data_IF_036765547943
#
_entry.id   IF_036765547943
#
_cell.length_a   1.000
_cell.length_b   1.000
_cell.length_c   1.000
_cell.angle_alpha   90.00
_cell.angle_beta   90.00
_cell.angle_gamma   90.00
#
_symmetry.space_group_name_H-M   'P 1'
#
loop_
_entity.id
_entity.type
_entity.pdbx_description
1 polymer ?
#
# COMPACT_ATOMS: atom_id res chain seq x y z
N UNK A 1 -14.69 -18.08 0.99
CA UNK A 1 -15.97 -18.31 0.97
C UNK A 1 -15.82 -19.29 -0.96
N UNK A 2 -17.01 -20.11 -0.94
CA UNK A 2 -17.11 -20.71 -2.10
C UNK A 2 -17.19 -20.14 -3.13
N UNK A 3 -17.39 -18.87 -3.53
CA UNK A 3 -17.55 -18.13 -4.67
C UNK A 3 -16.21 -17.97 -5.13
N UNK A 4 -15.30 -17.76 -4.29
CA UNK A 4 -13.76 -17.26 -4.52
C UNK A 4 -13.03 -18.71 -5.09
N UNK A 5 -13.59 -19.62 -5.13
CA UNK A 5 -13.11 -20.69 -6.33
C UNK A 5 -13.74 -20.80 -7.40
N UNK A 6 -15.21 -20.36 -7.37
CA UNK A 6 -15.97 -20.16 -8.57
C UNK A 6 -14.75 -19.95 -10.03
N UNK A 7 -14.72 -20.66 -10.95
CA UNK A 7 -13.93 -20.11 -12.01
C UNK A 7 -14.03 -18.93 -12.74
N UNK A 8 -15.50 -18.51 -12.76
CA UNK A 8 -16.42 -17.31 -12.93
C UNK A 8 -15.18 -15.89 -12.42
N UNK A 9 -15.20 -16.26 -10.97
CA UNK A 9 -14.40 -14.46 -10.42
C UNK A 9 -12.98 -14.72 -10.31
N UNK A 10 -12.31 -15.65 -10.92
CA UNK A 10 -10.72 -15.86 -11.61
C UNK A 10 -10.43 -15.34 -12.66
N UNK A 11 -9.24 -14.55 -12.60
CA UNK A 11 -8.76 -14.91 -13.68
C UNK A 11 -6.95 -15.63 -13.68
N UNK A 12 -6.21 -15.51 -14.70
CA UNK A 12 -4.60 -16.33 -14.20
C UNK A 12 -3.85 -14.90 -14.39
N UNK A 13 -2.84 -15.09 -13.45
CA UNK A 13 -1.93 -14.27 -13.31
C UNK A 13 -0.63 -14.41 -14.34
N UNK A 14 0.06 -13.33 -14.73
CA UNK A 14 1.44 -14.18 -15.15
C UNK A 14 2.33 -15.21 -15.19
N UNK A 15 2.66 -15.49 -13.36
CA UNK A 15 2.97 -16.62 -12.76
C UNK A 15 2.28 -18.42 -13.28
N UNK A 16 0.72 -17.96 -13.75
CA UNK A 16 0.49 -19.00 -14.49
C UNK A 16 -1.25 -18.99 -13.20
N UNK A 17 -1.15 -18.76 -11.98
CA UNK A 17 -1.99 -18.86 -10.88
C UNK A 17 -2.98 -18.30 -10.78
N UNK A 18 -4.04 -18.70 -10.49
CA UNK A 18 -5.30 -18.25 -10.47
C UNK A 18 -5.08 -16.96 -9.61
N UNK A 19 -5.87 -15.88 -9.38
CA UNK A 19 -6.01 -15.13 -8.97
C UNK A 19 -7.90 -14.14 -9.08
N UNK A 20 -8.29 -13.67 -7.88
CA UNK A 20 -9.68 -13.33 -7.88
C UNK A 20 -9.90 -11.93 -9.07
N UNK A 21 -11.01 -11.73 -9.48
CA UNK A 21 -11.28 -10.20 -10.24
C UNK A 21 -11.65 -9.00 -8.90
N UNK A 22 -11.10 -8.52 -9.00
CA UNK A 22 -11.15 -7.59 -7.73
C UNK A 22 -11.35 -6.43 -8.53
N UNK A 23 -11.76 -6.29 -9.73
CA UNK A 23 -12.84 -5.31 -10.46
C UNK A 23 -14.15 -5.34 -10.45
N UNK A 24 -14.39 -6.88 -10.00
CA UNK A 24 -16.28 -6.80 -10.45
C UNK A 24 -16.94 -6.87 -8.92
N UNK A 25 -17.73 -6.47 -8.78
CA UNK A 25 -18.32 -6.33 -7.70
C UNK A 25 -18.77 -7.34 -7.01
N UNK A 26 -19.37 -8.77 -7.13
CA UNK A 26 -19.11 -9.70 -6.51
C UNK A 26 -18.47 -10.09 -5.38
N UNK A 27 -17.06 -10.04 -5.69
CA UNK A 27 -16.25 -10.36 -5.36
C UNK A 27 -15.75 -9.79 -4.49
N UNK A 28 -15.36 -8.45 -4.91
CA UNK A 28 -15.03 -7.34 -4.21
C UNK A 28 -15.92 -6.96 -2.96
N UNK A 29 -17.57 -7.14 -2.91
CA UNK A 29 -18.31 -7.46 -2.12
C UNK A 29 -17.90 -8.14 -0.62
N UNK A 30 -17.90 -9.24 -1.22
CA UNK A 30 -17.59 -10.47 -0.31
C UNK A 30 -16.09 -10.13 0.08
N UNK A 31 -15.23 -9.61 -0.32
CA UNK A 31 -14.01 -9.02 0.36
C UNK A 31 -14.24 -8.00 1.34
N UNK A 32 -15.47 -7.14 1.42
CA UNK A 32 -15.71 -5.88 1.83
C UNK A 32 -16.57 -6.49 3.22
N UNK A 33 -17.09 -7.17 3.15
CA UNK A 33 -18.05 -8.26 4.02
C UNK A 33 -16.77 -8.76 4.73
N UNK A 34 -15.44 -9.39 4.54
CA UNK A 34 -14.28 -9.71 5.67
C UNK A 34 -13.99 -8.90 6.08
N UNK A 35 -13.44 -7.65 5.60
CA UNK A 35 -13.19 -6.73 6.43
C UNK A 35 -13.90 -5.81 6.95
N UNK A 36 -15.28 -5.36 7.15
CA UNK A 36 -16.35 -5.56 8.02
C UNK A 36 -16.09 -6.37 9.24
N UNK A 37 -15.98 -7.54 8.88
CA UNK A 37 -15.85 -8.66 10.19
C UNK A 37 -14.51 -8.32 10.87
N UNK A 38 -13.52 -7.65 10.37
CA UNK A 38 -12.23 -7.85 11.01
C UNK A 38 -12.06 -6.59 12.01
N UNK A 39 -13.04 -5.36 11.21
CA UNK A 39 -13.34 -4.32 11.80
C UNK A 39 -14.17 -4.38 13.23
N UNK A 40 -15.31 -5.37 13.31
CA UNK A 40 -15.75 -5.44 14.71
C UNK A 40 -14.78 -5.98 15.50
N UNK A 41 -13.97 -6.94 14.70
CA UNK A 41 -13.14 -8.09 15.79
C UNK A 41 -11.73 -6.94 16.78
N UNK A 42 -11.03 -6.02 15.72
CA UNK A 42 -9.90 -5.90 15.76
C UNK A 42 -9.80 -4.67 16.25
N UNK A 43 -10.66 -3.38 15.49
CA UNK A 43 -10.93 -1.82 15.74
C UNK A 43 -10.62 -1.49 17.03
N UNK A 44 -10.86 -2.30 18.14
CA UNK A 44 -11.11 -1.85 19.53
C UNK A 44 -9.62 -1.84 20.27
N UNK A 45 -8.71 -2.67 19.60
CA UNK A 45 -7.69 -3.81 20.56
C UNK A 45 -6.68 -2.96 20.41
N UNK A 46 -5.98 -2.87 21.76
CA UNK A 46 -4.81 -1.77 22.21
C UNK A 46 -3.89 -2.19 21.55
N UNK A 47 -3.43 -2.73 21.00
CA UNK A 47 -2.25 -3.61 20.37
C UNK A 47 -2.34 -3.60 18.40
N UNK A 48 -3.89 -2.93 18.25
CA UNK A 48 -3.99 -2.92 16.87
C UNK A 48 -4.14 -1.24 16.18
N UNK A 49 -2.59 -1.19 15.53
CA UNK A 49 -2.60 -0.03 14.99
C UNK A 49 -3.44 0.91 13.98
N UNK A 50 -3.56 -0.81 12.95
CA UNK A 50 -4.45 -0.28 11.74
C UNK A 50 -4.23 -1.35 10.42
N UNK A 51 -4.90 -1.29 9.32
CA UNK A 51 -4.62 -2.24 8.11
C UNK A 51 -4.51 -1.89 6.99
N UNK A 52 -3.82 -2.80 6.35
CA UNK A 52 -3.36 -2.57 4.91
C UNK A 52 -4.54 -3.65 4.31
N UNK A 53 -5.74 -2.82 3.88
CA UNK A 53 -6.84 -3.80 3.40
C UNK A 53 -6.24 -4.72 2.02
N UNK A 54 -5.61 -4.36 1.51
CA UNK A 54 -4.76 -5.14 0.05
C UNK A 54 -3.42 -5.15 0.40
N UNK A 55 -2.69 -6.26 -0.14
CA UNK A 55 -1.24 -6.24 -0.14
C UNK A 55 -0.76 -5.25 -1.24
N UNK A 56 -1.11 -5.26 -2.52
CA UNK A 56 -1.02 -4.73 -3.86
C UNK A 56 -1.81 -4.56 -4.81
N UNK A 57 -2.19 -2.80 -5.28
CA UNK A 57 -3.44 -2.46 -6.19
C UNK A 57 -2.74 -3.49 -7.85
N UNK A 58 -1.52 -3.37 -8.24
CA UNK A 58 -1.42 -4.40 -9.32
C UNK A 58 -1.57 -5.49 -9.77
N UNK A 59 -1.83 -5.82 -10.43
CA UNK A 59 -2.53 -6.76 -11.56
C UNK A 59 -1.50 -7.73 -12.37
N UNK A 60 -0.85 -8.58 -12.46
CA UNK A 60 -0.34 -9.89 -13.51
C UNK A 60 -1.27 -10.38 -13.77
N UNK A 61 -1.49 -9.54 -15.12
CA UNK A 61 -2.31 -10.62 -16.04
C UNK A 61 -1.33 -11.67 -16.83
N UNK A 62 -1.88 -12.77 -16.95
CA UNK A 62 -1.14 -14.08 -17.67
C UNK A 62 -1.12 -13.98 -19.18
N UNK A 63 -1.33 -12.85 -19.69
CA UNK A 63 -1.68 -12.74 -20.96
C UNK A 63 -2.40 -11.72 -21.46
N UNK A 64 -3.74 -11.75 -22.41
CA UNK A 64 -4.41 -10.43 -22.71
C UNK A 64 -5.03 -9.93 -21.38
N UNK A 65 -5.41 -8.99 -21.37
CA UNK A 65 -6.54 -8.34 -20.62
C UNK A 65 -8.00 -8.87 -20.37
N UNK A 66 -8.03 -9.53 -19.03
CA UNK A 66 -9.41 -10.25 -19.15
C UNK A 66 -10.47 -10.02 -19.17
N UNK A 67 -11.42 -10.17 -19.56
CA UNK A 67 -13.10 -9.27 -20.20
C UNK A 67 -13.48 -8.67 -18.99
N UNK A 68 -14.02 -7.50 -19.39
CA UNK A 68 -14.43 -7.10 -18.32
C UNK A 68 -13.52 -5.56 -16.93
N UNK A 69 -12.32 -6.43 -17.53
CA UNK A 69 -11.29 -5.59 -16.84
C UNK A 69 -11.40 -4.24 -17.48
N UNK A 70 -11.17 -2.64 -16.62
CA UNK A 70 -10.86 -1.16 -16.92
C UNK A 70 -9.94 -0.60 -15.42
N UNK A 71 -8.94 -0.24 -15.95
CA UNK A 71 -8.45 0.54 -14.69
C UNK A 71 -9.55 1.52 -13.85
N UNK A 72 -10.34 2.31 -14.56
CA UNK A 72 -11.68 3.15 -13.93
C UNK A 72 -12.46 2.09 -13.30
N UNK A 73 -12.75 1.15 -13.49
CA UNK A 73 -13.84 0.06 -13.45
C UNK A 73 -13.24 -0.41 -11.78
N UNK A 74 -12.08 -0.67 -11.93
CA UNK A 74 -11.11 -1.31 -10.74
C UNK A 74 -10.60 -0.02 -9.79
N UNK A 75 -10.66 1.05 -10.40
CA UNK A 75 -10.46 2.01 -9.15
C UNK A 75 -11.66 2.28 -8.43
N UNK A 76 -13.04 2.46 -9.33
CA UNK A 76 -14.40 1.78 -8.34
C UNK A 76 -14.50 1.20 -7.44
N UNK A 77 -13.64 -0.06 -7.71
CA UNK A 77 -14.18 -0.90 -6.96
C UNK A 77 -13.02 -0.71 -5.36
N UNK A 78 -11.99 0.05 -5.54
CA UNK A 78 -11.14 -0.10 -4.45
C UNK A 78 -11.26 1.75 -3.71
N UNK A 79 -12.13 2.34 -4.18
CA UNK A 79 -12.51 3.91 -3.71
C UNK A 79 -13.89 2.78 -2.58
N UNK A 80 -15.10 1.56 -3.16
CA UNK A 80 -15.90 1.08 -2.01
C UNK A 80 -14.90 0.19 -1.49
N UNK A 81 -14.26 -0.36 -1.88
CA UNK A 81 -12.99 -1.17 -0.53
C UNK A 81 -12.86 -0.23 0.37
N UNK A 82 -12.02 1.25 0.01
CA UNK A 82 -11.62 2.10 1.23
C UNK A 82 -12.94 2.72 1.94
N UNK A 83 -13.48 2.99 1.55
CA UNK A 83 -14.87 3.49 2.11
C UNK A 83 -15.61 2.45 3.27
N UNK A 84 -15.71 1.37 2.30
CA UNK A 84 -15.98 0.13 3.86
C UNK A 84 -14.86 0.07 4.66
N UNK A 85 -13.61 -0.02 4.41
CA UNK A 85 -12.68 -0.05 5.55
C UNK A 85 -12.71 1.19 6.32
N UNK A 86 -12.71 2.27 6.21
CA UNK A 86 -12.90 3.82 7.00
C UNK A 86 -13.77 3.30 7.79
N UNK A 87 -14.85 3.25 7.42
CA UNK A 87 -15.96 2.71 8.56
C UNK A 87 -15.95 1.93 9.14
N UNK A 88 -15.50 0.59 9.06
CA UNK A 88 -15.31 -0.28 9.83
C UNK A 88 -13.73 -0.32 10.82
N UNK A 89 -13.02 0.62 10.67
CA UNK A 89 -12.00 0.52 11.47
C UNK A 89 -11.71 2.24 11.33
N UNK A 90 -12.95 3.05 12.47
CA UNK A 90 -13.38 4.50 12.65
C UNK A 90 -12.02 4.65 14.06
N UNK A 91 -11.31 3.89 14.50
CA UNK A 91 -9.83 4.11 15.44
C UNK A 91 -8.56 3.69 15.37
N UNK A 92 -8.74 2.80 13.88
CA UNK A 92 -6.87 2.57 13.63
C UNK A 92 -7.09 3.25 12.06
N UNK A 93 -5.66 3.44 11.69
CA UNK A 93 -5.30 3.41 10.16
C UNK A 93 -5.97 2.56 9.29
N UNK A 94 -6.10 3.08 8.02
CA UNK A 94 -6.56 2.34 6.99
C UNK A 94 -5.56 2.68 5.70
N UNK A 95 -4.94 1.83 5.13
CA UNK A 95 -4.14 1.98 3.83
C UNK A 95 -4.35 1.47 2.73
N UNK A 96 -4.89 2.00 1.93
CA UNK A 96 -5.26 1.81 0.10
C UNK A 96 -3.94 1.49 -0.43
N UNK A 97 -2.82 0.77 -0.64
CA UNK A 97 -2.06 0.52 -1.50
C UNK A 97 -2.24 1.46 -2.94
N UNK A 98 -1.07 2.00 -3.11
CA UNK A 98 -1.45 2.09 -5.06
C UNK A 98 0.47 2.47 -4.98
N UNK A 99 0.08 1.19 -5.86
CA UNK A 99 2.06 0.80 -6.88
C UNK A 99 1.67 0.20 -8.18
N UNK A 100 0.20 0.15 -8.48
CA UNK A 100 0.36 1.00 -9.88
C UNK A 100 -0.94 0.10 -10.42
N UNK A 101 -1.91 0.70 -10.76
CA UNK A 101 -3.22 0.20 -10.98
C UNK A 101 -2.96 0.35 -12.59
N UNK A 102 -3.23 -1.11 -13.12
CA UNK A 102 -3.04 -1.14 -14.50
C UNK A 102 -4.82 -0.28 -15.38
N UNK A 103 -3.78 0.01 -16.58
CA UNK A 103 -4.46 1.28 -16.94
C UNK A 103 -5.00 3.01 -16.75
N UNK A 104 -4.67 2.85 -15.14
CA UNK A 104 -5.10 4.12 -15.31
C UNK A 104 -4.17 5.06 -15.77
N UNK A 105 -4.80 6.54 -16.18
CA UNK A 105 -4.29 7.86 -16.40
C UNK A 105 -3.45 8.25 -15.25
N UNK A 106 -2.80 9.25 -15.37
CA UNK A 106 -2.54 10.13 -14.49
C UNK A 106 -3.64 10.73 -13.87
N UNK A 107 -4.69 11.14 -14.28
CA UNK A 107 -5.60 12.05 -13.89
C UNK A 107 -6.70 11.05 -13.09
N UNK A 108 -6.54 9.90 -13.20
CA UNK A 108 -7.40 8.48 -12.42
C UNK A 108 -6.93 8.43 -11.32
N UNK A 109 -5.55 8.62 -11.31
CA UNK A 109 -4.59 8.61 -10.33
C UNK A 109 -4.80 9.75 -8.85
N UNK A 110 -5.05 10.75 -9.73
CA UNK A 110 -5.17 11.68 -9.12
C UNK A 110 -6.36 11.80 -8.37
N UNK A 111 -7.52 11.55 -9.06
CA UNK A 111 -8.88 11.53 -8.58
C UNK A 111 -8.63 10.18 -7.52
N UNK A 112 -8.34 9.07 -7.92
CA UNK A 112 -7.87 8.22 -6.54
C UNK A 112 -7.46 8.92 -5.53
N UNK A 113 -6.46 9.92 -5.28
CA UNK A 113 -5.49 10.34 -4.24
C UNK A 113 -6.71 11.55 -3.78
N UNK A 114 -7.18 12.47 -4.18
CA UNK A 114 -8.00 12.72 -3.54
C UNK A 114 -9.44 12.12 -2.84
N UNK A 115 -9.82 10.90 -3.17
CA UNK A 115 -10.49 9.88 -2.93
C UNK A 115 -10.30 9.64 -1.47
N UNK A 116 -9.10 9.21 -0.90
CA UNK A 116 -8.31 8.90 -0.29
C UNK A 116 -7.77 10.10 0.80
N UNK A 117 -7.84 11.40 0.21
CA UNK A 117 -7.96 12.37 1.18
C UNK A 117 -9.42 13.03 1.24
N UNK A 118 -10.26 12.88 1.00
CA UNK A 118 -11.66 13.03 1.21
C UNK A 118 -12.30 11.79 2.25
N UNK A 119 -11.15 10.92 2.48
CA UNK A 119 -11.77 9.76 2.97
C UNK A 119 -11.09 9.09 4.27
N UNK A 120 -10.64 10.07 4.91
CA UNK A 120 -9.27 10.29 5.48
C UNK A 120 -8.50 8.87 5.58
N UNK A 121 -7.91 8.41 4.63
CA UNK A 121 -7.38 7.32 4.28
C UNK A 121 -5.94 7.11 3.84
N UNK A 122 -5.04 6.22 4.28
CA UNK A 122 -3.24 6.61 4.38
C UNK A 122 -2.58 5.36 2.81
N UNK A 123 -1.76 6.58 1.90
CA UNK A 123 -1.74 5.92 0.96
C UNK A 123 -0.48 4.82 1.48
N UNK A 124 -0.11 4.03 0.44
CA UNK A 124 1.09 3.05 0.60
C UNK A 124 1.11 2.56 -0.75
N UNK A 125 2.06 1.48 -0.35
CA UNK A 125 2.88 0.37 -1.46
C UNK A 125 4.01 -0.41 -0.82
N UNK A 126 4.79 -1.15 -1.61
CA UNK A 126 5.77 -1.88 -1.70
C UNK A 126 6.47 -1.10 -2.25
N UNK A 127 7.97 -1.61 -2.55
CA UNK A 127 9.03 -1.22 -3.02
C UNK A 127 9.67 0.51 -2.98
N UNK A 128 10.45 0.41 -1.82
CA UNK A 128 11.11 1.52 -1.56
C UNK A 128 12.73 1.38 -2.49
N UNK A 129 12.76 2.36 -3.67
CA UNK A 129 13.88 2.02 -4.39
C UNK A 129 14.48 3.32 -3.99
N UNK A 130 15.80 3.21 -3.10
CA UNK A 130 16.22 5.12 -3.54
C UNK A 130 16.63 5.32 -5.43
N UNK A 131 15.89 6.43 -4.97
CA UNK A 131 16.69 6.49 -6.62
C UNK A 131 15.83 6.83 -7.78
N UNK A 132 14.44 5.30 -7.96
CA UNK A 132 13.83 5.10 -8.64
C UNK A 132 12.30 5.04 -8.14
N UNK A 133 11.49 5.80 -8.15
CA UNK A 133 10.34 6.23 -7.77
C UNK A 133 9.30 5.44 -8.38
N UNK A 134 8.47 4.62 -8.41
CA UNK A 134 7.62 3.96 -8.64
C UNK A 134 6.74 4.75 -9.58
N UNK A 135 5.36 4.59 -10.47
CA UNK A 135 4.39 5.52 -11.27
C UNK A 135 3.54 6.34 -10.12
N UNK A 136 3.32 5.69 -9.20
CA UNK A 136 2.47 5.85 -8.36
C UNK A 136 2.95 7.07 -7.23
N UNK A 137 4.39 6.96 -6.57
CA UNK A 137 4.78 7.30 -5.60
C UNK A 137 5.14 8.80 -6.81
N UNK A 138 5.52 8.61 -7.97
CA UNK A 138 5.77 10.12 -8.71
C UNK A 138 4.78 10.99 -8.58
N UNK A 139 3.57 10.65 -9.34
CA UNK A 139 2.26 11.02 -9.34
C UNK A 139 1.67 11.59 -7.50
N UNK A 140 1.97 10.68 -6.53
CA UNK A 140 1.43 11.32 -5.10
C UNK A 140 2.26 12.34 -4.60
N UNK A 141 3.86 12.17 -5.01
CA UNK A 141 4.62 13.36 -5.32
C UNK A 141 4.51 14.72 -5.66
N UNK A 142 3.81 15.24 -6.54
CA UNK A 142 3.47 16.09 -7.44
C UNK A 142 3.80 16.04 -8.87
N UNK A 143 4.93 14.87 -9.20
CA UNK A 143 5.39 14.56 -10.25
C UNK A 143 4.59 15.04 -11.63
N UNK A 144 5.33 15.25 -12.43
CA UNK A 144 4.16 16.34 -13.94
C UNK A 144 3.14 16.66 -13.29
N UNK A 145 3.39 17.30 -12.94
CA UNK A 145 2.52 18.55 -12.18
C UNK A 145 1.14 18.42 -11.40
N UNK A 146 1.18 17.02 -11.16
CA UNK A 146 0.29 16.81 -10.01
C UNK A 146 0.21 17.26 -8.79
N UNK A 147 -0.28 16.64 -7.86
CA UNK A 147 -0.17 17.61 -6.24
C UNK A 147 0.31 16.63 -5.52
N UNK A 148 0.96 17.49 -4.72
CA UNK A 148 2.49 16.85 -3.61
C UNK A 148 1.32 16.54 -2.54
N UNK A 149 1.28 15.20 -2.43
CA UNK A 149 0.16 14.71 -0.83
C UNK A 149 0.88 14.44 0.37
N UNK A 150 2.25 15.07 0.12
CA UNK A 150 3.32 14.40 1.16
C UNK A 150 2.55 15.10 2.47
N UNK A 151 2.36 15.07 3.51
CA UNK A 151 2.05 15.81 4.90
C UNK A 151 0.97 16.34 4.79
N UNK A 152 0.07 15.85 3.45
CA UNK A 152 -1.63 15.74 3.55
C UNK A 152 -2.02 14.67 4.11
N UNK A 153 -1.37 13.83 3.01
CA UNK A 153 -2.01 12.12 3.26
C UNK A 153 -0.98 11.60 4.13
N UNK A 154 -1.05 10.61 5.53
CA UNK A 154 -0.88 9.32 5.55
C UNK A 154 0.12 8.48 4.55
N UNK A 155 1.41 8.74 4.92
CA UNK A 155 2.12 7.64 3.71
C UNK A 155 2.53 6.55 4.52
N UNK A 156 2.26 5.49 3.92
CA UNK A 156 2.81 4.06 4.50
C UNK A 156 3.20 2.99 3.60
N UNK A 157 5.11 2.93 3.50
CA UNK A 157 5.54 2.14 2.71
C UNK A 157 6.08 0.90 3.44
N UNK A 158 6.05 -0.46 2.30
CA UNK A 158 6.99 -1.83 2.75
C UNK A 158 8.51 -1.99 1.93
N UNK A 159 9.16 -1.86 2.99
CA UNK A 159 10.64 -2.28 2.28
C UNK A 159 11.10 -4.26 2.22
N UNK A 160 10.79 -4.56 0.79
CA UNK A 160 10.85 -5.98 0.29
C UNK A 160 12.37 -6.69 1.09
N UNK A 161 12.48 -7.60 0.76
CA UNK A 161 13.69 -8.36 0.58
C UNK A 161 14.19 -8.17 -0.60
N UNK A 162 13.70 -7.73 -1.70
CA UNK A 162 14.02 -7.38 -3.43
C UNK A 162 15.02 -6.23 -3.48
N UNK A 163 14.59 -5.59 -2.52
CA UNK A 163 15.90 -4.13 -2.15
C UNK A 163 16.74 -4.38 -1.26
N UNK A 164 16.66 -5.82 -0.20
CA UNK A 164 17.80 -5.86 0.66
C UNK A 164 18.69 -7.04 0.15
N UNK A 165 19.50 -6.62 -1.44
CA UNK A 165 20.00 -7.84 -1.86
C UNK A 165 19.50 -8.64 -2.82
N UNK A 166 18.62 -8.40 -3.16
CA UNK A 166 17.77 -8.80 -4.01
C UNK A 166 17.63 -8.21 -5.88
N UNK A 167 16.21 -8.74 -6.40
CA UNK A 167 16.28 -7.93 -7.87
C UNK A 167 15.89 -7.22 -8.00
N UNK A 168 15.18 -6.27 -7.22
CA UNK A 168 15.29 -4.79 -7.08
C UNK A 168 16.64 -3.59 -6.24
N UNK A 169 17.75 -4.46 -6.03
CA UNK A 169 18.71 -3.81 -5.67
C UNK A 169 19.18 -4.11 -4.34
N UNK A 170 20.85 -3.60 -3.82
CA UNK A 170 21.40 -4.14 -3.29
C UNK A 170 21.73 -3.36 -2.20
N UNK A 171 20.47 -2.17 -1.97
CA UNK A 171 20.40 -1.05 -0.77
C UNK A 171 20.65 -1.49 0.55
N UNK A 172 21.37 -0.37 0.83
CA UNK A 172 21.73 -0.59 3.12
C UNK A 172 20.42 -0.28 3.10
N UNK A 173 20.14 -0.10 4.49
CA UNK A 173 19.10 -0.08 5.57
C UNK A 173 18.83 1.83 5.28
N UNK A 174 20.35 2.46 5.77
CA UNK A 174 20.29 3.34 5.80
C UNK A 174 19.61 4.38 4.41
N UNK A 175 20.80 3.91 3.66
CA UNK A 175 19.93 4.36 1.69
C UNK A 175 18.16 4.35 1.58
N UNK A 176 17.87 3.06 2.43
CA UNK A 176 16.32 2.79 2.30
C UNK A 176 15.68 4.35 2.85
N UNK A 177 16.07 4.20 4.09
CA UNK A 177 15.72 5.34 5.10
C UNK A 177 15.84 6.14 4.97
N UNK A 178 16.74 6.70 4.03
CA UNK A 178 17.47 8.55 3.66
C UNK A 178 16.09 8.86 2.92
N UNK A 179 15.68 7.96 1.76
CA UNK A 179 14.96 8.20 0.96
C UNK A 179 13.38 7.97 0.73
N UNK A 180 13.41 7.04 2.03
CA UNK A 180 11.94 6.85 2.65
C UNK A 180 11.58 7.95 3.83
N UNK A 181 12.65 9.00 4.45
CA UNK A 181 12.79 9.98 5.13
C UNK A 181 12.40 11.39 4.39
N UNK A 182 13.52 11.36 3.54
CA UNK A 182 13.97 12.62 3.19
C UNK A 182 13.34 12.95 1.69
N UNK A 183 12.95 11.76 1.00
CA UNK A 183 12.51 12.26 -0.36
C UNK A 183 11.10 11.62 -0.54
N UNK A 184 10.34 11.10 0.24
CA UNK A 184 8.87 9.97 -0.03
C UNK A 184 8.45 10.76 1.79
N UNK A 185 9.13 11.15 2.04
CA UNK A 185 8.37 11.82 3.42
C UNK A 185 7.44 10.83 4.46
N UNK A 186 7.90 9.73 4.23
CA UNK A 186 6.93 8.82 4.92
C UNK A 186 6.83 8.77 6.71
N UNK A 187 5.08 8.65 6.97
CA UNK A 187 5.11 8.33 8.33
C UNK A 187 5.42 6.99 9.10
N UNK A 188 5.15 5.94 8.18
CA UNK A 188 5.32 4.21 8.32
C UNK A 188 6.23 3.65 7.39
N UNK A 189 7.51 3.06 7.82
CA UNK A 189 8.00 2.19 7.07
C UNK A 189 8.15 0.76 7.35
N UNK A 190 7.67 -0.40 7.02
CA UNK A 190 7.41 -1.20 7.02
C UNK A 190 9.02 -2.34 6.66
N UNK A 191 9.33 -2.54 7.63
CA UNK A 191 10.44 -3.51 7.13
C UNK A 191 10.16 -5.15 6.82
N UNK A 192 11.03 -5.80 6.28
CA UNK A 192 10.67 -6.73 5.68
C UNK A 192 11.88 -7.97 6.90
N UNK A 193 11.09 -8.81 7.70
CA UNK A 193 11.97 -9.32 8.66
C UNK A 193 13.23 -10.19 7.55
N UNK A 194 14.30 -9.57 6.87
CA UNK A 194 14.88 -10.27 6.34
C UNK A 194 16.28 -11.41 7.09
N UNK A 195 15.72 -12.62 6.90
CA UNK A 195 17.09 -13.55 7.51
C UNK A 195 17.68 -14.35 6.47
N UNK A 196 17.70 -13.97 4.89
CA UNK A 196 18.57 -14.69 3.85
C UNK A 196 19.73 -13.49 3.35
N UNK A 197 19.80 -12.28 3.67
CA UNK A 197 20.76 -11.46 2.89
C UNK A 197 22.13 -11.82 3.56
N UNK A 198 23.16 -12.07 2.14
CA UNK A 198 24.39 -12.34 2.39
C UNK A 198 25.17 -11.34 3.24
N UNK A 199 24.67 -10.12 3.30
CA UNK A 199 25.48 -8.87 4.03
C UNK A 199 24.74 -8.93 5.46
N UNK A 200 25.13 -8.64 6.28
CA UNK A 200 24.78 -8.32 8.15
C UNK A 200 24.21 -7.54 8.13
N UNK A 201 24.50 -6.18 7.39
CA UNK A 201 23.98 -5.13 7.37
C UNK A 201 22.44 -4.81 7.18
N UNK A 202 21.95 -6.09 6.27
CA UNK A 202 20.67 -5.95 5.61
C UNK A 202 19.74 -7.64 6.53
N UNK A 203 20.17 -7.85 7.17
CA UNK A 203 20.20 -9.12 8.10
C UNK A 203 19.15 -8.65 9.32
N UNK A 204 17.74 -8.72 9.65
CA UNK A 204 16.90 -8.42 10.55
C UNK A 204 17.69 -8.14 12.00
N UNK A 205 17.83 -9.42 12.90
CA UNK A 205 18.34 -9.38 13.92
C UNK A 205 19.74 -8.53 13.92
N UNK A 206 21.27 -8.49 13.34
CA UNK A 206 22.24 -7.83 13.15
C UNK A 206 22.43 -6.53 11.69
N UNK A 207 21.51 -5.78 11.63
CA UNK A 207 21.55 -4.69 10.31
C UNK A 207 20.11 -3.90 11.06
N UNK A 208 18.95 -4.51 10.23
CA UNK A 208 17.79 -3.76 9.92
C UNK A 208 17.49 -3.15 11.72
N UNK A 209 17.35 -4.06 12.81
CA UNK A 209 16.59 -3.63 14.01
C UNK A 209 17.45 -3.01 14.67
N UNK A 210 18.50 -2.74 14.82
CA UNK A 210 19.57 -2.22 15.49
C UNK A 210 19.22 -0.90 15.12
N UNK A 211 19.54 -0.68 13.28
CA UNK A 211 19.45 -0.05 12.54
C UNK A 211 18.45 1.22 13.34
N UNK A 212 17.08 0.79 12.80
CA UNK A 212 15.36 1.35 13.15
C UNK A 212 15.67 1.68 14.57
N UNK A 213 16.21 1.00 15.32
CA UNK A 213 16.13 1.82 16.72
C UNK A 213 16.75 2.76 16.88
N UNK A 214 18.13 3.11 16.26
CA UNK A 214 18.84 4.15 16.49
C UNK A 214 18.35 5.34 15.60
N UNK A 215 17.63 4.82 14.50
CA UNK A 215 17.22 6.06 13.50
C UNK A 215 15.47 6.27 13.04
N UNK A 216 14.80 6.89 14.24
CA UNK A 216 12.95 7.03 13.86
C UNK A 216 13.15 7.99 12.81
N UNK A 217 12.07 8.02 12.23
CA UNK A 217 11.23 8.58 11.50
C UNK A 217 11.09 9.69 11.80
N UNK A 218 11.47 11.03 10.90
CA UNK A 218 11.60 12.32 11.42
C UNK A 218 10.06 12.89 10.73
N UNK A 219 9.16 12.16 9.80
CA UNK A 219 7.95 12.68 9.37
C UNK A 219 6.92 12.00 10.62
N UNK A 220 7.11 12.51 11.60
CA UNK A 220 6.10 12.32 12.49
C UNK A 220 5.10 13.27 13.22
N UNK A 221 4.75 14.45 12.28
CA UNK A 221 3.74 15.29 12.27
C UNK A 221 2.48 14.37 11.75
N UNK A 222 0.90 14.56 12.51
CA UNK A 222 0.33 13.92 11.99
C UNK A 222 -0.43 14.95 10.66
N UNK A 223 -0.77 14.09 9.59
CA UNK A 223 -1.11 14.38 8.03
C UNK A 223 -2.13 15.17 8.23
N UNK A 224 -2.49 16.37 7.44
CA UNK A 224 -3.40 17.06 7.49
C UNK A 224 -4.97 16.91 7.22
N UNK A 225 -4.91 15.39 6.70
CA UNK A 225 -6.03 14.87 6.40
C UNK A 225 -6.78 14.79 7.72
N UNK A 226 -5.97 14.51 9.00
CA UNK A 226 -6.68 13.89 10.38
C UNK A 226 -7.13 14.99 11.02
N UNK A 227 -6.83 16.29 10.61
CA UNK A 227 -7.26 17.20 11.57
C UNK A 227 -6.90 17.74 12.93
N UNK A 228 -5.58 16.90 13.11
CA UNK A 228 -5.01 16.94 14.23
C UNK A 228 -5.67 15.99 15.38
N UNK A 229 -5.99 15.01 14.80
CA UNK A 229 -6.37 13.62 15.72
C UNK A 229 -5.26 12.75 15.96
N UNK A 230 -4.40 12.71 15.37
CA UNK A 230 -3.23 11.62 15.71
C UNK A 230 -2.82 11.60 17.09
N UNK A 231 -2.84 10.62 18.11
CA UNK A 231 -2.40 10.76 19.36
C UNK A 231 -1.39 10.71 19.24
N UNK A 232 -0.46 11.23 20.17
CA UNK A 232 0.67 10.73 20.07
C UNK A 232 1.59 9.95 21.15
#
# INVERSE_FOLDING_TARGET
PPYVISKKWNYTTGSGKPSWRRWEQTPMTAFINMIEAYGAEFDGEPYFDGIIVIAETALSFGGDIPSGYSGPAYRDQLERLGTAAAAAFPRSNVVMPDNNINQLSQADHEEFFRYLEATPLAVGGSDVIPNNPTAAQRIWMGGDGGVDYRGTLPIIQAVESSELGGVLGDFTPKEIYNYADDELHVNYLLWHRNTHAGDASQQWETGILPFIRDNPLTHTTCPSVYGGACQD
#
